data_IF_017363205879
#
_entry.id   IF_017363205879
#
_cell.length_a   1.000
_cell.length_b   1.000
_cell.length_c   1.000
_cell.angle_alpha   90.00
_cell.angle_beta   90.00
_cell.angle_gamma   90.00
#
_symmetry.space_group_name_H-M   'P 1'
#
loop_
_entity.id
_entity.type
_entity.pdbx_description
1 polymer ?
#
# COMPACT_ATOMS: atom_id res chain seq x y z
N UNK A 1 29.03 -52.06 -16.34
CA UNK A 1 28.77 -51.08 -14.84
C UNK A 1 28.23 -49.61 -15.24
N UNK A 2 29.05 -48.96 -16.02
CA UNK A 2 29.15 -47.31 -16.24
C UNK A 2 27.57 -46.73 -16.39
N UNK A 3 26.92 -47.43 -17.51
CA UNK A 3 25.48 -47.40 -18.36
C UNK A 3 24.41 -47.02 -17.31
N UNK A 4 24.54 -47.67 -16.10
CA UNK A 4 23.81 -47.87 -15.22
C UNK A 4 23.77 -46.60 -14.27
N UNK A 5 25.06 -46.15 -14.17
CA UNK A 5 25.16 -45.23 -13.33
C UNK A 5 25.01 -43.98 -14.17
N UNK A 6 25.01 -43.60 -15.04
CA UNK A 6 24.40 -42.91 -15.39
C UNK A 6 23.21 -42.29 -15.76
N UNK A 7 22.35 -43.36 -16.61
CA UNK A 7 20.73 -43.57 -16.09
C UNK A 7 20.47 -42.92 -14.99
N UNK A 8 20.76 -43.87 -13.78
CA UNK A 8 20.03 -43.06 -12.59
C UNK A 8 20.79 -41.73 -11.81
N UNK A 9 21.91 -41.21 -12.69
CA UNK A 9 21.98 -40.06 -12.67
C UNK A 9 21.09 -38.70 -13.29
N UNK A 10 20.91 -39.26 -14.42
CA UNK A 10 19.85 -38.35 -15.20
C UNK A 10 18.78 -38.50 -14.66
N UNK A 11 18.11 -39.62 -14.06
CA UNK A 11 16.31 -39.80 -13.69
C UNK A 11 16.71 -38.93 -12.52
N UNK A 12 17.68 -39.25 -11.04
CA UNK A 12 17.99 -37.63 -10.43
C UNK A 12 17.86 -36.58 -10.84
N UNK A 13 18.23 -36.26 -11.73
CA UNK A 13 18.54 -34.76 -12.56
C UNK A 13 17.09 -34.13 -13.09
N UNK A 14 16.47 -35.32 -13.53
CA UNK A 14 15.12 -35.09 -14.08
C UNK A 14 14.15 -34.38 -12.80
N UNK A 15 14.20 -35.45 -11.74
CA UNK A 15 13.36 -35.79 -10.76
C UNK A 15 13.61 -34.17 -10.03
N UNK A 16 15.04 -33.99 -10.31
CA UNK A 16 15.12 -32.35 -9.59
C UNK A 16 14.31 -31.11 -10.21
N UNK A 17 14.89 -31.54 -11.61
CA UNK A 17 13.76 -30.12 -12.54
C UNK A 17 12.54 -30.23 -12.06
N UNK A 18 11.93 -31.48 -12.32
CA UNK A 18 10.64 -31.71 -11.75
C UNK A 18 9.79 -31.30 -10.27
N UNK A 19 10.92 -31.65 -9.56
CA UNK A 19 10.44 -31.35 -8.22
C UNK A 19 10.14 -29.70 -7.63
N UNK A 20 11.64 -28.59 -8.69
CA UNK A 20 11.68 -27.68 -8.53
C UNK A 20 10.40 -26.89 -9.66
N UNK A 21 9.84 -27.64 -10.59
CA UNK A 21 9.03 -26.57 -11.57
C UNK A 21 7.81 -26.70 -10.56
N UNK A 22 7.61 -27.93 -9.66
CA UNK A 22 6.15 -28.37 -8.83
C UNK A 22 6.17 -27.19 -7.65
N UNK A 23 7.32 -27.03 -7.09
CA UNK A 23 7.40 -26.19 -6.19
C UNK A 23 7.67 -24.04 -6.76
N UNK A 24 7.66 -24.52 -7.77
CA UNK A 24 7.63 -23.19 -8.45
C UNK A 24 6.27 -22.67 -9.15
N UNK A 25 5.21 -23.77 -9.26
CA UNK A 25 4.18 -23.16 -9.73
C UNK A 25 3.32 -22.86 -9.29
N UNK A 26 2.71 -21.46 -9.14
CA UNK A 26 1.59 -21.00 -8.62
C UNK A 26 0.24 -21.56 -8.35
N UNK A 27 -0.28 -21.66 -7.16
CA UNK A 27 -1.68 -22.51 -6.99
C UNK A 27 -2.30 -21.87 -6.14
N UNK A 28 -2.07 -20.44 -5.58
CA UNK A 28 -3.30 -19.43 -4.83
C UNK A 28 -2.75 -18.13 -5.71
N UNK A 29 -4.02 -17.91 -5.39
CA UNK A 29 -4.34 -16.34 -6.77
C UNK A 29 -5.12 -15.74 -5.17
N UNK A 30 -4.44 -14.48 -4.92
CA UNK A 30 -4.84 -13.78 -4.21
C UNK A 30 -5.44 -12.86 -4.40
N UNK A 31 -6.92 -12.06 -3.69
CA UNK A 31 -7.75 -10.98 -3.98
C UNK A 31 -8.27 -9.44 -3.34
N UNK A 32 -7.80 -8.90 -3.22
CA UNK A 32 -7.80 -7.50 -2.00
C UNK A 32 -8.90 -6.95 -2.04
N UNK A 33 -9.87 -6.60 -1.36
CA UNK A 33 -11.51 -5.26 -0.93
C UNK A 33 -10.49 -4.76 0.17
N UNK A 34 -11.51 -3.44 -0.07
CA UNK A 34 -10.90 -2.59 0.67
C UNK A 34 -12.76 -2.67 2.15
N UNK A 35 -11.99 -2.27 3.47
CA UNK A 35 -13.48 -2.74 4.57
C UNK A 35 -13.84 -1.31 4.60
N UNK A 36 -13.51 -0.36 3.83
CA UNK A 36 -13.78 0.82 4.44
C UNK A 36 -13.08 2.02 3.02
N UNK A 37 -14.08 3.23 2.89
CA UNK A 37 -13.57 3.91 1.46
C UNK A 37 -12.41 4.35 1.70
N UNK A 38 -11.03 3.98 1.34
CA UNK A 38 -10.00 4.44 1.22
C UNK A 38 -9.17 4.64 -0.15
N UNK A 39 -8.24 5.82 -0.21
CA UNK A 39 -7.28 5.81 -1.21
C UNK A 39 -6.05 6.50 -0.91
N UNK A 40 -5.16 5.63 -1.84
CA UNK A 40 -3.31 5.35 -1.44
C UNK A 40 -2.93 6.32 -2.27
N UNK A 41 -2.37 7.68 -2.48
CA UNK A 41 -1.64 8.38 -3.50
C UNK A 41 -0.17 7.81 -3.59
N UNK A 42 -0.09 7.91 -4.67
CA UNK A 42 1.54 7.49 -5.50
C UNK A 42 2.59 9.11 -4.99
N UNK A 43 3.42 9.29 -4.04
CA UNK A 43 4.70 10.10 -3.98
C UNK A 43 5.24 10.10 -5.35
N UNK A 44 5.44 11.74 -5.96
CA UNK A 44 6.35 11.44 -7.03
C UNK A 44 7.82 10.98 -6.69
N UNK A 45 8.15 10.04 -7.25
CA UNK A 45 9.53 9.20 -7.55
C UNK A 45 10.53 9.67 -8.63
N UNK A 46 10.79 10.50 -8.94
CA UNK A 46 11.96 10.73 -10.08
C UNK A 46 11.33 10.36 -11.37
N UNK A 47 10.07 10.11 -11.79
CA UNK A 47 9.29 9.89 -12.73
C UNK A 47 7.91 10.78 -13.43
N UNK A 48 8.49 11.52 -14.17
CA UNK A 48 7.64 12.68 -14.55
C UNK A 48 6.36 13.25 -14.68
N UNK A 49 5.06 12.14 -14.07
CA UNK A 49 3.98 12.18 -14.35
C UNK A 49 3.50 13.46 -13.39
N UNK A 50 3.49 13.92 -12.06
CA UNK A 50 3.52 15.35 -11.04
C UNK A 50 4.73 15.28 -10.08
N UNK A 51 4.74 16.32 -10.52
CA UNK A 51 5.86 17.34 -9.23
C UNK A 51 4.69 17.60 -8.07
N UNK A 52 3.04 17.12 -7.94
CA UNK A 52 2.17 17.64 -7.05
C UNK A 52 2.03 16.37 -5.80
N UNK A 53 1.96 16.48 -4.90
CA UNK A 53 2.06 15.67 -3.67
C UNK A 53 1.02 16.14 -2.42
N UNK A 54 0.38 14.96 -1.68
CA UNK A 54 -0.33 15.14 -0.67
C UNK A 54 0.47 15.62 0.41
N UNK A 55 0.73 16.56 1.11
CA UNK A 55 1.68 17.01 2.47
C UNK A 55 0.87 17.14 3.85
N UNK A 56 -0.42 17.62 3.56
CA UNK A 56 -1.06 17.74 4.68
C UNK A 56 -1.77 16.76 5.40
N UNK A 57 -1.24 16.91 6.50
CA UNK A 57 -1.90 16.28 7.82
C UNK A 57 -3.46 16.67 8.55
N UNK A 58 -4.43 15.95 8.23
CA UNK A 58 -5.40 16.71 8.37
C UNK A 58 -6.60 15.43 8.68
N UNK A 59 -6.83 15.50 10.37
CA UNK A 59 -8.06 14.48 11.13
C UNK A 59 -9.07 15.25 11.02
N UNK A 60 -10.15 14.85 10.12
CA UNK A 60 -11.59 15.77 10.09
C UNK A 60 -12.45 14.46 10.78
N UNK A 61 -13.28 14.65 12.49
CA UNK A 61 -13.91 13.72 13.05
C UNK A 61 -15.31 14.32 13.69
N UNK A 62 -16.08 13.07 13.27
CA UNK A 62 -17.64 13.11 13.28
C UNK A 62 -18.33 14.69 12.27
N UNK A 63 -17.49 14.98 11.67
CA UNK A 63 -17.64 16.54 10.95
C UNK A 63 -17.94 17.58 11.57
N UNK A 64 -17.22 17.67 12.60
CA UNK A 64 -17.28 18.52 13.76
C UNK A 64 -15.97 19.06 14.17
N UNK A 65 -14.91 18.15 14.70
CA UNK A 65 -13.34 18.58 14.94
C UNK A 65 -13.23 17.90 13.87
N UNK A 66 -11.81 19.19 13.35
CA UNK A 66 -10.51 18.84 13.12
C UNK A 66 -9.56 19.60 13.50
N UNK A 67 -8.22 17.94 13.49
CA UNK A 67 -7.09 18.27 13.39
C UNK A 67 -6.19 18.92 12.35
N UNK A 68 -4.95 19.77 12.49
CA UNK A 68 -4.36 19.92 10.96
C UNK A 68 -2.97 20.68 11.63
N UNK A 69 -1.87 20.10 11.19
CA UNK A 69 -0.20 20.25 11.42
C UNK A 69 0.54 19.38 10.89
N UNK A 70 1.42 19.27 11.84
CA UNK A 70 2.83 18.56 11.55
C UNK A 70 2.86 17.50 11.80
N UNK A 71 1.87 16.89 12.50
CA UNK A 71 1.33 15.40 13.17
C UNK A 71 0.97 14.14 12.04
N UNK A 72 2.25 13.23 11.84
CA UNK A 72 2.00 12.16 11.14
C UNK A 72 1.66 11.33 11.81
N UNK A 73 0.58 9.92 11.65
CA UNK A 73 -0.03 9.32 12.11
C UNK A 73 1.16 7.92 12.18
N UNK A 74 1.89 8.15 12.68
CA UNK A 74 3.09 6.95 12.95
C UNK A 74 3.30 6.94 14.42
N UNK A 75 3.98 5.90 14.75
CA UNK A 75 4.46 5.87 16.42
C UNK A 75 5.22 6.83 16.93
N UNK A 76 6.28 6.96 15.98
CA UNK A 76 7.35 8.15 16.28
C UNK A 76 6.74 9.85 16.16
N UNK A 77 5.63 9.97 15.47
CA UNK A 77 5.02 11.10 15.36
C UNK A 77 3.86 11.15 16.75
N UNK A 78 3.61 9.96 17.11
CA UNK A 78 2.64 10.35 18.39
C UNK A 78 3.51 10.14 19.82
N UNK A 79 4.73 9.87 19.61
CA UNK A 79 5.28 9.77 21.03
C UNK A 79 6.80 9.81 21.11
N UNK A 80 7.35 10.25 20.18
CA UNK A 80 8.96 10.82 19.77
C UNK A 80 8.87 12.50 19.59
N UNK A 81 8.35 12.38 18.30
CA UNK A 81 8.60 13.68 17.96
C UNK A 81 7.95 14.76 18.49
N UNK A 82 8.27 15.90 18.76
CA UNK A 82 7.92 17.11 18.52
C UNK A 82 7.38 17.99 17.55
N UNK A 83 5.56 17.14 17.66
CA UNK A 83 4.67 17.77 16.69
C UNK A 83 3.92 18.65 17.03
N UNK A 84 3.66 19.87 16.05
CA UNK A 84 2.25 20.82 16.71
C UNK A 84 0.88 20.19 15.57
N UNK A 85 0.24 21.00 16.41
CA UNK A 85 -1.08 21.18 15.78
C UNK A 85 -2.21 21.81 16.11
N UNK A 86 -3.06 22.20 15.36
CA UNK A 86 -4.72 23.27 15.39
C UNK A 86 -5.34 22.61 15.63
N UNK A 87 -6.19 22.54 16.63
CA UNK A 87 -7.72 21.78 16.45
C UNK A 87 -8.88 22.85 16.41
N UNK A 88 -9.76 23.02 15.63
CA UNK A 88 -11.16 23.56 15.17
C UNK A 88 -12.33 22.90 15.05
N UNK A 89 -13.12 23.33 15.94
CA UNK A 89 -14.62 23.39 15.71
C UNK A 89 -15.26 24.13 14.84
N UNK A 90 -14.38 25.58 14.38
CA UNK A 90 -15.34 26.58 13.65
C UNK A 90 -16.22 25.72 12.62
N UNK A 91 -18.07 25.85 12.62
CA UNK A 91 -17.92 25.47 11.20
C UNK A 91 -18.03 25.97 10.10
N UNK A 92 -17.43 26.96 9.57
CA UNK A 92 -16.78 27.58 8.38
C UNK A 92 -15.52 26.41 8.33
N UNK A 93 -14.90 26.41 8.84
CA UNK A 93 -13.46 25.71 8.73
C UNK A 93 -13.69 23.93 8.62
N UNK A 94 -14.88 24.14 9.56
CA UNK A 94 -15.13 22.21 9.36
C UNK A 94 -15.62 22.18 7.51
N UNK A 95 -16.68 23.13 7.25
CA UNK A 95 -17.18 22.71 5.89
C UNK A 95 -16.10 23.33 4.70
N UNK A 96 -15.09 23.85 4.46
CA UNK A 96 -13.64 23.74 4.25
C UNK A 96 -12.70 22.55 4.00
N UNK A 97 -12.55 22.57 5.16
CA UNK A 97 -11.85 21.38 5.25
C UNK A 97 -12.80 19.83 4.56
N UNK A 98 -14.03 19.68 4.94
CA UNK A 98 -14.46 18.67 4.65
C UNK A 98 -14.60 18.57 2.93
N UNK A 99 -14.94 19.74 2.09
CA UNK A 99 -14.61 19.99 1.22
C UNK A 99 -13.65 19.78 0.33
N UNK A 100 -12.56 19.83 0.68
CA UNK A 100 -11.06 19.69 0.48
C UNK A 100 -10.75 18.00 0.90
N UNK A 101 -11.12 17.31 1.73
CA UNK A 101 -11.17 16.05 1.71
C UNK A 101 -11.78 15.20 0.49
N UNK A 102 -12.58 15.83 1.06
CA UNK A 102 -13.82 15.13 -0.31
C UNK A 102 -13.26 15.15 -1.78
N UNK A 103 -12.84 16.54 -2.08
CA UNK A 103 -12.38 16.74 -3.42
C UNK A 103 -10.87 16.22 -3.80
N UNK A 104 -9.97 16.03 -2.75
CA UNK A 104 -9.12 14.82 -2.59
C UNK A 104 -9.33 13.03 -3.02
N UNK A 105 -10.74 13.08 -1.80
CA UNK A 105 -10.97 11.52 -2.41
C UNK A 105 -11.52 11.48 -3.64
N UNK A 106 -12.26 12.42 -4.52
CA UNK A 106 -12.91 11.91 -5.69
C UNK A 106 -13.02 12.54 -6.78
N UNK A 107 -11.77 13.71 -6.46
CA UNK A 107 -11.57 14.86 -7.78
C UNK A 107 -9.99 15.00 -8.19
N UNK A 108 -9.03 14.47 -7.66
CA UNK A 108 -8.07 15.53 -7.24
C UNK A 108 -7.33 14.73 -8.34
N UNK A 109 -7.38 14.34 -9.07
CA UNK A 109 -6.63 13.59 -11.16
C UNK A 109 -5.01 13.09 -10.32
N UNK A 110 -4.42 12.94 -8.63
CA UNK A 110 -3.20 12.90 -8.72
C UNK A 110 -3.40 11.13 -8.87
N UNK A 111 -2.12 10.37 -9.04
CA UNK A 111 -1.99 8.95 -9.69
C UNK A 111 -2.04 8.65 -8.14
N UNK A 112 -3.10 7.14 -8.15
CA UNK A 112 -3.37 6.86 -7.27
C UNK A 112 -2.89 5.25 -7.33
N UNK A 113 -2.62 4.25 -6.58
CA UNK A 113 -2.50 3.14 -6.26
C UNK A 113 -3.35 2.21 -6.30
N UNK A 114 -3.56 0.77 -7.37
CA UNK A 114 -4.45 -0.12 -7.35
C UNK A 114 -4.34 -0.93 -6.12
N UNK A 115 -5.38 -1.28 -5.62
CA UNK A 115 -5.47 -1.72 -4.27
C UNK A 115 -5.33 -3.51 -4.58
N UNK A 116 -5.01 -4.12 -5.79
CA UNK A 116 -4.39 -5.41 -5.72
C UNK A 116 -2.95 -4.92 -5.94
N UNK A 117 -2.55 -4.27 -6.69
CA UNK A 117 -1.01 -3.60 -6.31
C UNK A 117 -0.51 -3.80 -4.51
N UNK A 118 -1.43 -2.60 -4.18
CA UNK A 118 -0.65 -1.98 -2.90
C UNK A 118 -1.08 -3.66 -1.95
N UNK A 119 -2.35 -4.21 -1.77
CA UNK A 119 -2.19 -5.56 -1.63
C UNK A 119 -0.88 -6.39 -1.41
N UNK A 120 -0.82 -6.98 -2.46
CA UNK A 120 0.35 -7.68 -2.93
C UNK A 120 1.78 -6.88 -2.52
N UNK A 121 1.76 -5.56 -1.89
CA UNK A 121 3.02 -5.06 -1.53
C UNK A 121 3.30 -5.39 -0.06
N UNK A 122 1.78 -5.69 1.04
CA UNK A 122 1.70 -5.15 2.57
C UNK A 122 1.91 -6.77 2.63
N UNK A 123 1.18 -7.77 1.93
CA UNK A 123 1.12 -9.32 2.35
C UNK A 123 1.97 -10.32 1.60
N UNK A 124 2.34 -10.73 2.10
CA UNK A 124 3.30 -11.93 1.88
C UNK A 124 2.23 -13.11 1.20
N UNK A 125 2.53 -13.31 -0.48
CA UNK A 125 1.69 -14.53 -1.01
C UNK A 125 2.49 -15.42 -1.56
N UNK A 126 1.96 -16.35 -0.36
CA UNK A 126 2.93 -17.80 -0.82
C UNK A 126 2.50 -18.18 -1.91
N UNK A 127 3.29 -18.79 -2.44
CA UNK A 127 3.40 -19.64 -4.17
C UNK A 127 2.22 -20.99 -3.91
N UNK A 128 2.66 -21.51 -2.66
CA UNK A 128 1.94 -22.97 -2.65
C UNK A 128 1.50 -23.00 -1.21
#
# INVERSE_FOLDING_TARGET
MFFWFTSRFFIFLIAKIYKRKIKLKRIYSYWYSQLFPFKVYLSPRKNYLSDTFIHSKIYLIDDKIAYLGSLNFTASGTKHNYETRIRTEDPKAIREIKEEISHLLNHSHLPEIDIQMWGKQLYREPIN
#
